data_IF_771134312830
#
_entry.id   IF_771134312830
#
_cell.length_a   1.000
_cell.length_b   1.000
_cell.length_c   1.000
_cell.angle_alpha   90.00
_cell.angle_beta   90.00
_cell.angle_gamma   90.00
#
_symmetry.space_group_name_H-M   'P 1'
#
loop_
_entity.id
_entity.type
_entity.pdbx_description
1 polymer ?
#
# COMPACT_ATOMS: atom_id res chain seq x y z
N UNK A 1 -13.68 -8.18 -6.06
CA UNK A 1 -13.17 -6.92 -5.35
C UNK A 1 -11.59 -7.27 -6.44
N UNK A 2 -10.79 -7.70 -6.38
CA UNK A 2 -9.63 -7.48 -7.68
C UNK A 2 -10.25 -7.00 -9.05
N UNK A 3 -10.61 -7.54 -9.36
CA UNK A 3 -11.53 -7.34 -11.05
C UNK A 3 -11.50 -5.68 -10.70
N UNK A 4 -12.43 -5.33 -9.86
CA UNK A 4 -12.43 -3.35 -9.34
C UNK A 4 -11.14 -2.88 -9.63
N UNK A 5 -10.10 -2.95 -8.49
CA UNK A 5 -8.38 -2.74 -8.43
C UNK A 5 -7.94 -2.57 -9.72
N UNK A 6 -7.98 -4.10 -10.82
CA UNK A 6 -7.50 -4.05 -11.38
C UNK A 6 -8.23 -3.24 -12.87
N UNK A 7 -9.06 -2.99 -13.29
CA UNK A 7 -10.07 -2.16 -13.97
C UNK A 7 -10.42 -1.02 -13.66
N UNK A 8 -10.56 -0.12 -12.53
CA UNK A 8 -10.81 1.25 -12.27
C UNK A 8 -9.63 2.02 -11.50
N UNK A 9 -8.32 0.57 -10.64
CA UNK A 9 -7.67 1.89 -10.41
C UNK A 9 -5.96 1.35 -10.83
N UNK A 10 -5.55 0.34 -11.04
CA UNK A 10 -4.80 0.01 -11.84
C UNK A 10 -4.46 0.32 -13.30
N UNK A 11 -5.20 -0.12 -14.03
CA UNK A 11 -5.50 0.24 -15.96
C UNK A 11 -5.59 1.82 -15.78
N UNK A 12 -5.84 2.85 -15.15
CA UNK A 12 -5.73 4.03 -15.43
C UNK A 12 -3.91 4.57 -15.42
N UNK A 13 -3.41 3.75 -14.46
CA UNK A 13 -1.94 3.87 -13.79
C UNK A 13 -0.72 3.57 -14.70
N UNK A 14 -1.31 2.41 -15.77
CA UNK A 14 0.14 1.56 -16.28
C UNK A 14 -0.22 2.20 -17.93
N UNK A 15 1.13 2.29 -18.14
CA UNK A 15 1.45 1.89 -19.39
C UNK A 15 1.89 0.45 -19.96
N UNK A 16 1.17 0.15 -20.88
CA UNK A 16 0.95 -1.63 -21.84
C UNK A 16 2.36 -0.94 -22.38
N UNK A 17 3.39 -2.45 -22.48
CA UNK A 17 3.34 -3.33 -22.12
C UNK A 17 4.12 -3.28 -20.77
N UNK A 18 3.38 -3.78 -19.61
CA UNK A 18 3.70 -3.30 -18.10
C UNK A 18 3.68 -5.41 -17.31
N UNK A 19 5.07 -5.12 -16.31
CA UNK A 19 4.56 -6.43 -15.26
C UNK A 19 4.10 -6.16 -14.19
N UNK A 20 3.25 -6.59 -13.85
CA UNK A 20 2.55 -6.94 -12.01
C UNK A 20 3.36 -7.86 -11.16
N UNK A 21 3.95 -7.22 -10.63
CA UNK A 21 4.66 -8.09 -9.61
C UNK A 21 3.43 -8.38 -8.35
N UNK A 22 3.59 -9.85 -8.11
CA UNK A 22 2.21 -9.87 -7.08
C UNK A 22 2.95 -11.50 -6.22
N UNK A 23 2.56 -11.40 -5.10
CA UNK A 23 1.94 -12.78 -3.97
C UNK A 23 1.27 -13.81 -4.81
N UNK A 24 1.16 -14.68 -4.68
CA UNK A 24 0.63 -16.17 -5.13
C UNK A 24 -0.42 -16.13 -4.23
N UNK A 25 -1.07 -14.78 -3.56
CA UNK A 25 -2.65 -15.15 -3.38
C UNK A 25 -3.79 -15.51 -4.57
N UNK A 26 -4.67 -16.12 -4.17
CA UNK A 26 -5.50 -16.68 -5.29
C UNK A 26 -5.99 -15.97 -6.03
N UNK A 27 -6.82 -14.66 -5.76
CA UNK A 27 -7.14 -13.89 -6.43
C UNK A 27 -6.40 -13.51 -7.39
N UNK A 28 -5.64 -13.05 -7.34
CA UNK A 28 -4.24 -12.78 -8.12
C UNK A 28 -3.69 -13.56 -8.88
N UNK A 29 -3.67 -14.38 -8.91
CA UNK A 29 -3.40 -15.88 -9.80
C UNK A 29 -4.44 -16.53 -10.51
N UNK A 30 -5.97 -15.98 -9.92
CA UNK A 30 -6.80 -16.77 -10.52
C UNK A 30 -7.20 -16.56 -12.01
N UNK A 31 -7.66 -17.16 -12.92
CA UNK A 31 -7.60 -16.94 -14.30
C UNK A 31 -8.43 -15.84 -14.60
N UNK A 32 -9.52 -15.66 -13.81
CA UNK A 32 -10.08 -14.29 -14.42
C UNK A 32 -8.99 -13.13 -13.77
N UNK A 33 -7.99 -13.28 -12.72
CA UNK A 33 -7.14 -12.05 -12.72
C UNK A 33 -6.42 -11.62 -13.77
N UNK A 34 -5.83 -13.01 -13.90
CA UNK A 34 -5.10 -12.97 -15.29
C UNK A 34 -5.15 -12.74 -16.46
N UNK A 35 -6.55 -12.58 -16.77
CA UNK A 35 -7.08 -12.61 -18.24
C UNK A 35 -7.49 -11.04 -18.22
N UNK A 36 -7.92 -10.75 -16.93
CA UNK A 36 -8.45 -8.71 -16.84
C UNK A 36 -7.34 -8.01 -17.28
N UNK A 37 -5.79 -8.67 -16.13
CA UNK A 37 -4.56 -7.93 -16.12
C UNK A 37 -3.75 -7.83 -17.70
N UNK A 38 -3.46 -9.08 -18.15
CA UNK A 38 -3.42 -9.33 -19.11
C UNK A 38 -4.22 -8.25 -20.70
N UNK A 39 -5.27 -8.93 -21.08
CA UNK A 39 -6.39 -8.36 -21.67
C UNK A 39 -7.06 -6.65 -21.56
N UNK A 40 -7.08 -6.56 -20.78
CA UNK A 40 -7.61 -5.06 -20.29
C UNK A 40 -6.88 -4.53 -20.02
N UNK A 41 -5.58 -4.44 -19.31
CA UNK A 41 -4.61 -3.79 -18.74
C UNK A 41 -3.77 -3.64 -19.18
N UNK A 42 -3.17 -4.65 -19.80
CA UNK A 42 -1.98 -4.28 -20.97
C UNK A 42 -0.84 -5.36 -19.89
N UNK A 43 -1.08 -5.61 -18.85
CA UNK A 43 0.16 -6.32 -17.67
C UNK A 43 0.17 -7.62 -17.97
N UNK A 44 0.93 -8.04 -18.03
CA UNK A 44 1.69 -9.85 -17.61
C UNK A 44 1.89 -9.71 -16.06
N UNK A 45 1.12 -10.14 -15.70
CA UNK A 45 1.45 -11.11 -13.95
C UNK A 45 2.45 -11.74 -13.47
N UNK A 46 3.86 -11.34 -13.09
CA UNK A 46 4.66 -11.52 -12.63
C UNK A 46 4.36 -12.56 -10.98
N UNK A 47 3.69 -13.58 -10.84
CA UNK A 47 3.64 -14.83 -9.18
C UNK A 47 5.60 -14.74 -8.70
N UNK A 48 5.40 -13.97 -7.68
CA UNK A 48 6.14 -14.34 -6.46
C UNK A 48 6.39 -15.58 -5.88
N UNK A 49 7.48 -16.52 -5.77
CA UNK A 49 7.67 -17.78 -5.19
C UNK A 49 7.01 -17.79 -3.77
N UNK A 50 6.39 -18.88 -3.66
CA UNK A 50 5.28 -18.90 -2.42
C UNK A 50 6.74 -19.19 -0.58
N UNK A 51 6.11 -17.89 -0.02
CA UNK A 51 7.34 -17.66 1.05
C UNK A 51 8.21 -16.46 0.81
N UNK A 52 8.49 -15.64 -0.55
CA UNK A 52 9.31 -15.43 -1.17
C UNK A 52 9.09 -14.13 -0.80
N UNK A 53 7.94 -13.36 -0.55
CA UNK A 53 7.51 -12.18 -0.73
C UNK A 53 8.13 -10.72 0.01
N UNK A 54 8.94 -11.44 1.19
CA UNK A 54 9.48 -10.47 2.33
C UNK A 54 10.74 -10.44 1.71
N UNK A 55 11.26 -11.36 1.08
CA UNK A 55 12.14 -11.21 0.09
C UNK A 55 12.53 -10.18 -1.33
N UNK A 56 11.53 -10.85 -1.83
CA UNK A 56 11.67 -10.25 -3.17
C UNK A 56 10.82 -9.27 -4.14
N UNK A 57 9.37 -9.10 -2.64
CA UNK A 57 8.71 -7.65 -3.39
C UNK A 57 9.02 -6.62 -2.97
N UNK A 58 9.59 -5.58 -3.96
CA UNK A 58 9.87 -4.06 -3.88
C UNK A 58 8.91 -3.61 -2.75
N UNK A 59 7.58 -3.66 -3.14
CA UNK A 59 6.72 -3.18 -1.42
C UNK A 59 7.36 -3.69 -0.39
N UNK A 60 7.25 -4.90 0.77
CA UNK A 60 7.46 -5.56 1.25
C UNK A 60 9.36 -5.27 1.74
N UNK A 61 10.26 -5.16 0.48
CA UNK A 61 11.70 -4.99 1.08
C UNK A 61 12.27 -3.88 1.41
N UNK A 62 11.18 -2.74 0.83
CA UNK A 62 11.63 -1.45 0.60
C UNK A 62 11.10 -0.50 1.17
N UNK A 63 9.48 -0.85 1.15
CA UNK A 63 8.46 0.64 1.22
C UNK A 63 7.82 0.42 2.38
N UNK A 64 7.81 -0.92 2.82
CA UNK A 64 6.49 -1.00 4.01
C UNK A 64 7.44 -0.41 5.17
N UNK A 65 8.56 -0.64 5.23
CA UNK A 65 9.51 -0.02 6.57
C UNK A 65 9.11 1.16 6.45
N UNK A 66 9.37 2.38 5.61
CA UNK A 66 9.76 3.98 5.48
C UNK A 66 8.02 4.24 5.94
N UNK A 67 7.08 3.63 4.90
CA UNK A 67 5.70 3.48 5.18
C UNK A 67 5.39 3.55 6.78
N UNK A 68 5.34 2.52 7.60
CA UNK A 68 5.09 2.37 8.97
C UNK A 68 5.58 3.59 9.82
N UNK A 69 7.04 3.72 9.80
CA UNK A 69 7.73 4.94 10.22
C UNK A 69 6.88 6.21 10.24
N UNK A 70 6.64 6.53 8.82
CA UNK A 70 5.98 7.84 8.43
C UNK A 70 4.08 7.81 9.27
N UNK A 71 3.62 6.50 9.29
CA UNK A 71 2.31 6.56 10.17
C UNK A 71 2.20 6.66 11.14
N UNK A 72 3.65 5.86 12.31
CA UNK A 72 3.66 6.22 13.67
C UNK A 72 3.85 7.78 14.03
N UNK A 73 5.19 8.50 13.03
CA UNK A 73 5.31 10.15 13.08
C UNK A 73 4.49 10.60 12.79
N UNK A 74 2.93 10.44 12.02
CA UNK A 74 2.02 11.40 12.39
C UNK A 74 1.09 11.44 12.80
N UNK A 75 0.90 9.72 13.54
CA UNK A 75 -0.36 9.71 14.71
C UNK A 75 0.56 10.34 15.91
N UNK A 76 1.79 9.98 16.38
CA UNK A 76 2.74 11.12 17.54
C UNK A 76 2.62 12.66 17.25
N UNK A 77 3.03 13.19 16.00
CA UNK A 77 2.57 14.45 15.79
C UNK A 77 1.21 15.06 16.53
N UNK A 78 0.13 14.10 15.53
CA UNK A 78 -1.54 14.26 16.34
C UNK A 78 -1.68 14.60 17.88
N UNK A 79 -1.29 13.35 18.52
CA UNK A 79 -1.38 13.26 19.85
C UNK A 79 -1.04 14.65 20.65
N UNK A 80 0.33 14.59 19.78
CA UNK A 80 1.41 16.03 20.67
C UNK A 80 0.56 17.31 20.50
N UNK A 81 -0.08 17.25 19.01
CA UNK A 81 -0.76 18.62 19.05
C UNK A 81 -2.26 18.98 20.17
N UNK A 82 -2.59 17.31 20.20
CA UNK A 82 -3.63 17.27 20.90
C UNK A 82 -3.39 17.35 22.61
N UNK A 83 -2.60 17.18 23.10
CA UNK A 83 -2.23 17.49 24.50
C UNK A 83 -1.65 18.51 24.59
N UNK A 84 -1.78 20.12 24.51
CA UNK A 84 -1.37 21.37 24.58
C UNK A 84 -3.24 22.04 24.68
N UNK A 85 -4.06 21.42 24.42
CA UNK A 85 -5.62 22.05 24.80
C UNK A 85 -6.30 21.66 26.11
N UNK A 86 -5.99 22.29 27.30
CA UNK A 86 -6.19 22.26 28.72
C UNK A 86 -7.75 22.78 28.75
N UNK A 87 -8.62 22.42 27.47
CA UNK A 87 -10.06 22.44 27.80
C UNK A 87 -10.86 21.07 26.79
N UNK A 88 -12.01 20.54 27.69
CA UNK A 88 -12.50 19.46 27.60
C UNK A 88 -11.52 18.42 26.86
N UNK A 89 -11.92 17.24 27.94
CA UNK A 89 -11.59 15.83 27.79
C UNK A 89 -12.03 15.20 26.58
N UNK A 90 -12.04 15.51 25.53
CA UNK A 90 -12.03 13.93 24.45
C UNK A 90 -12.03 12.62 25.30
N UNK A 91 -13.30 12.17 25.57
CA UNK A 91 -13.17 11.19 26.12
C UNK A 91 -13.07 10.04 25.45
N UNK A 92 -11.84 9.56 25.25
CA UNK A 92 -11.57 8.55 23.85
C UNK A 92 -12.21 7.10 23.99
N UNK A 93 -12.93 7.07 25.01
CA UNK A 93 -14.16 5.79 24.87
C UNK A 93 -15.28 6.49 24.07
N UNK A 94 -15.71 7.36 23.71
CA UNK A 94 -16.67 8.36 22.84
C UNK A 94 -16.29 8.10 20.88
N UNK A 95 -14.74 8.04 21.25
CA UNK A 95 -14.76 7.69 19.66
C UNK A 95 -15.10 6.45 18.68
N UNK A 96 -15.99 6.88 18.08
CA UNK A 96 -17.06 5.64 17.33
C UNK A 96 -15.61 4.61 16.48
N UNK A 97 -15.75 3.29 16.14
CA UNK A 97 -15.20 2.92 14.59
C UNK A 97 -15.51 3.43 13.48
N UNK A 98 -16.19 4.07 13.30
CA UNK A 98 -15.95 4.81 12.03
C UNK A 98 -14.86 5.95 12.17
N UNK A 99 -15.23 6.87 12.62
CA UNK A 99 -14.16 8.06 13.03
C UNK A 99 -12.71 7.16 13.70
N UNK A 100 -12.35 6.28 13.70
CA UNK A 100 -11.25 5.35 13.98
C UNK A 100 -10.82 4.97 12.63
N UNK A 101 -11.42 4.19 12.26
CA UNK A 101 -11.10 3.53 10.42
C UNK A 101 -11.18 5.05 9.66
N UNK A 102 -11.67 6.34 9.99
CA UNK A 102 -11.19 7.07 8.69
C UNK A 102 -10.08 8.48 9.35
N UNK A 103 -9.81 8.11 10.68
CA UNK A 103 -8.66 8.48 10.73
C UNK A 103 -7.17 7.83 10.40
N UNK A 104 -7.64 6.58 10.79
CA UNK A 104 -6.14 5.48 9.94
C UNK A 104 -6.21 5.57 8.77
N UNK A 105 -7.48 5.29 7.71
CA UNK A 105 -7.17 5.66 6.40
C UNK A 105 -5.95 7.10 6.23
N UNK A 106 -6.95 8.15 6.60
CA UNK A 106 -6.35 9.58 6.37
C UNK A 106 -4.57 9.72 6.42
N UNK A 107 -4.67 8.92 8.14
CA UNK A 107 -3.01 8.89 8.29
C UNK A 107 -2.16 8.14 7.01
N UNK A 108 -3.05 7.01 6.41
CA UNK A 108 -1.99 5.96 5.70
C UNK A 108 -1.86 6.68 4.17
N UNK A 109 -2.89 7.57 4.07
CA UNK A 109 -2.84 8.24 2.85
C UNK A 109 -1.61 9.23 3.09
N UNK A 110 -1.95 9.86 3.93
CA UNK A 110 -0.37 11.21 4.39
C UNK A 110 0.54 10.49 4.21
N UNK A 111 0.63 9.48 5.08
CA UNK A 111 2.13 8.38 4.79
C UNK A 111 2.35 8.08 3.83
N UNK A 112 1.79 7.28 2.75
CA UNK A 112 1.86 7.08 1.43
C UNK A 112 2.41 8.02 0.56
N UNK A 113 2.40 9.22 0.59
CA UNK A 113 2.46 10.46 -0.17
C UNK A 113 4.16 10.98 0.20
N UNK A 114 4.39 10.52 1.56
CA UNK A 114 5.74 10.86 1.97
C UNK A 114 6.74 9.81 1.33
N UNK A 115 6.50 8.87 0.96
CA UNK A 115 7.39 7.84 0.14
C UNK A 115 7.71 8.57 -1.35
N UNK A 116 9.18 8.97 -1.63
CA UNK A 116 9.72 9.43 -2.48
C UNK A 116 9.73 8.38 -4.20
N UNK A 117 9.39 9.16 -5.27
CA UNK A 117 9.69 8.25 -6.13
C UNK A 117 11.15 7.44 -6.68
N UNK A 118 12.25 8.04 -5.98
CA UNK A 118 13.78 7.30 -5.34
C UNK A 118 13.38 6.36 -4.84
N UNK A 119 13.21 6.28 -3.46
CA UNK A 119 12.87 5.10 -2.35
C UNK A 119 11.78 3.84 -3.61
N UNK A 120 10.88 3.96 -3.92
CA UNK A 120 10.33 3.33 -5.01
C UNK A 120 11.46 2.47 -6.31
N UNK A 121 12.37 3.31 -6.39
CA UNK A 121 13.14 3.15 -7.47
C UNK A 121 14.21 2.05 -6.76
N UNK A 122 14.94 2.62 -5.88
CA UNK A 122 15.70 1.57 -4.66
C UNK A 122 14.98 0.15 -4.00
N UNK A 123 13.37 0.44 -3.83
CA UNK A 123 12.98 -0.60 -3.58
C UNK A 123 12.94 -1.88 -4.53
N UNK A 124 13.07 -1.23 -5.52
CA UNK A 124 12.99 -2.15 -6.83
C UNK A 124 14.65 -3.16 -6.73
N UNK A 125 15.41 -1.97 -6.79
CA UNK A 125 16.89 -3.18 -6.76
C UNK A 125 17.28 -3.37 -5.85
N UNK A 126 16.58 -3.47 -4.76
CA UNK A 126 16.85 -4.33 -3.61
C UNK A 126 16.54 -5.50 -3.70
N UNK A 127 14.92 -5.44 -4.03
CA UNK A 127 14.45 -6.80 -4.07
C UNK A 127 14.44 -8.07 -5.45
N UNK A 128 15.16 -7.81 -6.38
CA UNK A 128 15.85 -7.85 -7.65
C UNK A 128 17.00 -9.01 -7.09
N UNK A 129 16.96 -10.28 -7.09
CA UNK A 129 18.37 -10.50 -6.54
C UNK A 129 19.52 -10.53 -7.54
N UNK A 130 20.54 -10.32 -7.42
CA UNK A 130 21.91 -9.97 -7.97
C UNK A 130 22.24 -11.55 -8.69
#
# INVERSE_FOLDING_TARGET
VWAYYLRSLLKPQVRAPSVLLLNIFDSHVSKRGLNIASEEAGCLVAAIPPNATSAVQPLDVGIMVPFKRHLRNIWLQEELAEGDHDDENIDLMTVTAQQKRLAMVQRAIKAWALNTPQEIRRSFAKAIPQ
#
